data_IF_248888453430
#
_entry.id   IF_248888453430
#
_cell.length_a   1.000
_cell.length_b   1.000
_cell.length_c   1.000
_cell.angle_alpha   90.00
_cell.angle_beta   90.00
_cell.angle_gamma   90.00
#
_symmetry.space_group_name_H-M   'P 1'
#
loop_
_entity.id
_entity.type
_entity.pdbx_description
1 polymer ?
#
# COMPACT_ATOMS: atom_id res chain seq x y z
N UNK A 1 10.61 -3.96 -8.86
CA UNK A 1 10.34 -3.73 -7.52
C UNK A 1 10.14 -2.33 -8.17
N UNK A 2 11.28 -1.05 -8.40
CA UNK A 2 10.97 -0.13 -8.78
C UNK A 2 10.65 0.52 -9.83
N UNK A 3 10.80 -0.44 -10.98
CA UNK A 3 10.29 -0.34 -12.41
C UNK A 3 8.81 0.05 -12.33
N UNK A 4 8.14 -0.08 -11.65
CA UNK A 4 6.73 -0.61 -11.90
C UNK A 4 5.81 0.99 -11.03
N UNK A 5 6.62 1.49 -10.34
CA UNK A 5 6.44 2.97 -9.75
C UNK A 5 6.82 4.37 -9.85
N UNK A 6 8.24 4.32 -10.32
CA UNK A 6 9.47 5.05 -10.71
C UNK A 6 9.32 5.26 -12.68
N UNK A 7 9.57 6.77 -12.82
CA UNK A 7 8.98 6.80 -13.69
C UNK A 7 10.20 6.06 -14.99
N UNK A 8 10.15 5.68 -16.62
CA UNK A 8 10.55 5.30 -17.14
C UNK A 8 12.32 6.04 -17.23
N UNK A 9 12.78 7.36 -17.61
CA UNK A 9 13.46 8.13 -17.39
C UNK A 9 14.50 8.17 -16.25
N UNK A 10 14.21 7.47 -14.78
CA UNK A 10 14.66 7.03 -13.76
C UNK A 10 14.78 6.16 -13.72
N UNK A 11 14.84 4.53 -14.52
CA UNK A 11 14.76 3.49 -14.42
C UNK A 11 16.65 2.90 -14.25
N UNK A 12 17.48 3.99 -15.21
CA UNK A 12 18.59 4.35 -15.43
C UNK A 12 19.48 4.39 -14.03
N UNK A 13 18.72 5.48 -13.51
CA UNK A 13 19.98 5.65 -12.35
C UNK A 13 19.49 5.28 -11.10
N UNK A 14 18.21 4.72 -11.28
CA UNK A 14 17.54 3.63 -9.86
C UNK A 14 18.90 2.24 -9.79
N UNK A 15 19.03 1.66 -11.12
CA UNK A 15 20.05 0.79 -11.20
C UNK A 15 21.36 1.64 -11.02
N UNK A 16 22.31 2.39 -11.55
CA UNK A 16 23.30 2.59 -11.40
C UNK A 16 23.55 3.10 -9.77
N UNK A 17 22.17 3.32 -8.69
CA UNK A 17 22.31 3.83 -7.36
C UNK A 17 22.26 2.55 -6.62
N UNK A 18 21.59 1.47 -6.88
CA UNK A 18 21.42 0.47 -6.21
C UNK A 18 23.06 -0.29 -6.43
N UNK A 19 23.55 -0.38 -7.25
CA UNK A 19 24.91 -1.25 -7.61
C UNK A 19 26.00 -0.39 -6.85
N UNK A 20 25.77 1.05 -6.61
CA UNK A 20 26.49 1.85 -6.01
C UNK A 20 26.77 1.58 -4.25
N UNK A 21 25.15 0.96 -3.94
CA UNK A 21 25.06 0.92 -2.39
C UNK A 21 26.18 0.23 -1.40
N UNK A 22 26.78 -0.74 -2.20
CA UNK A 22 28.03 -1.26 -1.49
C UNK A 22 29.48 -0.57 -1.41
N UNK A 23 29.70 0.28 -2.09
CA UNK A 23 30.77 0.80 -2.07
C UNK A 23 30.33 1.99 -1.31
N UNK A 24 29.10 3.05 -1.30
CA UNK A 24 29.20 3.78 -0.46
C UNK A 24 29.31 3.23 1.50
N UNK A 25 28.43 2.22 1.24
CA UNK A 25 28.42 1.41 2.71
C UNK A 25 30.16 1.62 3.60
N UNK A 26 31.05 0.83 2.41
CA UNK A 26 32.64 0.82 2.79
C UNK A 26 33.27 2.22 3.04
N UNK A 27 32.51 3.38 2.55
CA UNK A 27 33.58 5.25 2.80
C UNK A 27 32.22 5.84 3.53
N UNK A 28 31.40 5.20 3.98
CA UNK A 28 30.49 6.42 3.90
C UNK A 28 30.37 6.43 5.87
N UNK A 29 30.94 7.71 6.35
CA UNK A 29 30.91 7.85 7.86
C UNK A 29 29.40 7.37 8.52
N UNK A 30 28.37 7.80 7.99
CA UNK A 30 26.72 7.59 8.17
C UNK A 30 26.68 6.44 8.66
N UNK A 31 27.19 5.14 8.34
CA UNK A 31 26.93 4.22 8.51
C UNK A 31 27.42 3.13 9.39
N UNK A 32 28.08 4.31 10.42
CA UNK A 32 29.45 3.71 11.53
C UNK A 32 28.44 2.90 12.95
N UNK A 33 26.89 3.75 13.39
CA UNK A 33 26.12 3.85 14.29
C UNK A 33 25.02 2.40 13.58
N UNK A 34 24.81 2.25 12.45
CA UNK A 34 24.15 0.78 11.84
C UNK A 34 24.27 0.03 12.07
N UNK A 35 23.64 -1.24 12.67
CA UNK A 35 23.74 -2.80 12.67
C UNK A 35 22.51 -3.32 12.80
N UNK A 36 22.65 -4.17 11.80
CA UNK A 36 23.82 -4.92 10.62
C UNK A 36 23.53 -3.71 9.39
N UNK A 37 24.90 -3.43 9.07
CA UNK A 37 25.10 -2.46 8.00
C UNK A 37 24.45 -2.55 6.59
N UNK A 38 24.89 -4.05 6.26
CA UNK A 38 24.25 -4.46 5.43
C UNK A 38 23.07 -4.90 4.46
N UNK A 39 22.11 -4.30 5.75
CA UNK A 39 20.66 -3.67 5.77
C UNK A 39 19.76 -2.80 4.61
N UNK A 40 21.46 -2.01 4.40
CA UNK A 40 21.23 -0.81 3.86
C UNK A 40 21.06 -1.10 1.99
N UNK A 41 22.03 -2.00 1.76
CA UNK A 41 21.11 -2.89 0.56
C UNK A 41 19.65 -3.16 0.07
N UNK A 42 19.29 -4.12 1.30
CA UNK A 42 18.26 -4.71 1.09
C UNK A 42 17.28 -3.51 1.03
N UNK A 43 17.11 -2.51 1.93
CA UNK A 43 15.92 -1.27 2.14
C UNK A 43 16.59 -0.85 0.93
N UNK A 44 17.32 -0.21 0.09
CA UNK A 44 17.46 1.00 -0.46
C UNK A 44 16.44 0.78 -2.24
N UNK A 45 16.16 -0.29 -2.22
CA UNK A 45 15.07 -1.02 -3.35
C UNK A 45 13.67 -0.34 -2.79
N UNK A 46 13.40 -0.37 -1.59
CA UNK A 46 12.35 -0.24 -0.79
C UNK A 46 12.32 1.53 -0.64
N UNK A 47 13.43 2.15 -0.43
CA UNK A 47 13.23 3.67 -0.56
C UNK A 47 12.87 3.92 -1.79
N UNK A 48 14.08 3.31 -3.18
CA UNK A 48 13.65 4.09 -4.28
C UNK A 48 11.63 4.15 -4.85
N UNK A 49 10.77 3.13 -3.89
CA UNK A 49 9.43 3.29 -4.00
C UNK A 49 8.61 4.02 -2.92
N UNK A 50 9.30 5.02 -2.56
CA UNK A 50 9.22 5.31 -1.30
C UNK A 50 7.95 4.92 -0.24
N UNK A 51 8.63 3.37 0.19
CA UNK A 51 8.05 2.72 0.69
C UNK A 51 7.77 2.48 2.89
N UNK A 52 7.10 2.70 3.19
CA UNK A 52 6.76 3.32 4.50
C UNK A 52 7.84 2.52 5.44
N UNK A 53 8.35 3.57 6.44
CA UNK A 53 9.21 2.99 7.41
C UNK A 53 8.68 1.72 8.18
N UNK A 54 7.38 1.72 8.45
CA UNK A 54 6.30 0.70 9.14
C UNK A 54 6.51 -0.61 8.23
N UNK A 55 6.23 -0.71 7.11
CA UNK A 55 6.65 -1.98 6.19
C UNK A 55 7.64 -2.19 6.22
N UNK A 56 9.02 -1.34 6.51
CA UNK A 56 10.31 -2.09 6.08
C UNK A 56 10.56 -2.30 7.76
N UNK A 57 10.30 -1.88 8.44
CA UNK A 57 10.61 -2.34 9.48
C UNK A 57 10.02 -3.56 10.19
N UNK A 58 8.91 -3.86 9.63
CA UNK A 58 7.88 -5.40 9.52
C UNK A 58 9.00 -6.14 8.91
N UNK A 59 9.00 -6.19 7.53
CA UNK A 59 9.91 -7.03 6.41
C UNK A 59 11.20 -7.56 6.93
N UNK A 60 11.87 -6.49 7.71
CA UNK A 60 13.62 -6.80 8.07
C UNK A 60 13.49 -6.89 9.98
N UNK A 61 12.42 -7.25 10.57
CA UNK A 61 11.94 -7.49 11.62
C UNK A 61 13.17 -6.09 12.52
N UNK A 62 13.06 -4.84 12.38
CA UNK A 62 13.63 -3.56 12.69
C UNK A 62 12.41 -2.75 13.74
N UNK A 63 12.98 -1.84 14.42
CA UNK A 63 11.94 -1.00 15.03
C UNK A 63 11.61 0.05 13.70
N UNK A 64 10.31 0.83 13.74
CA UNK A 64 10.10 2.11 12.88
C UNK A 64 11.25 2.93 13.06
N UNK A 65 11.87 3.67 13.92
CA UNK A 65 13.29 4.20 14.05
C UNK A 65 14.29 3.82 13.39
N UNK A 66 14.69 2.67 13.59
CA UNK A 66 15.78 1.51 13.14
C UNK A 66 15.56 1.61 11.32
N UNK A 67 14.79 1.26 10.82
CA UNK A 67 13.88 1.81 9.38
C UNK A 67 14.18 2.67 8.59
N UNK A 68 13.92 3.91 9.68
CA UNK A 68 13.46 5.53 9.67
C UNK A 68 15.57 5.31 9.09
N UNK A 69 16.11 5.46 10.11
CA UNK A 69 17.62 5.98 10.24
C UNK A 69 18.31 4.98 9.04
N UNK A 70 18.18 4.19 8.20
CA UNK A 70 18.28 3.42 7.39
C UNK A 70 17.79 4.11 6.53
N UNK A 71 16.92 4.51 6.04
CA UNK A 71 16.48 5.09 5.01
C UNK A 71 16.55 6.75 4.95
N UNK A 72 16.64 7.13 5.90
CA UNK A 72 17.42 8.56 5.69
C UNK A 72 18.87 9.11 5.01
N UNK A 73 19.91 7.68 5.70
CA UNK A 73 21.33 7.27 5.26
C UNK A 73 20.75 7.32 3.35
N UNK A 74 20.21 6.19 2.89
CA UNK A 74 20.09 5.52 1.92
C UNK A 74 19.46 7.13 0.87
N UNK A 75 18.48 8.42 1.45
CA UNK A 75 18.15 9.42 1.00
C UNK A 75 19.18 10.52 1.03
N UNK A 76 19.93 10.48 1.99
CA UNK A 76 20.72 11.57 1.53
C UNK A 76 21.93 11.08 0.67
N UNK A 77 22.39 9.85 0.70
CA UNK A 77 22.67 9.48 -0.80
C UNK A 77 22.52 10.03 -2.04
N UNK A 78 20.69 9.77 -2.23
CA UNK A 78 20.18 9.94 -3.16
C UNK A 78 20.44 11.39 -3.59
N UNK A 79 19.68 11.84 -2.37
CA UNK A 79 20.05 13.63 -2.59
C UNK A 79 21.48 14.08 -3.04
N UNK A 80 22.53 13.38 -3.01
CA UNK A 80 24.14 13.46 -2.81
C UNK A 80 24.23 13.00 -4.32
N UNK A 81 23.94 12.11 -4.80
CA UNK A 81 24.51 11.33 -6.05
C UNK A 81 23.79 11.09 -6.93
N UNK A 82 22.26 11.20 -6.94
CA UNK A 82 21.55 10.91 -7.85
C UNK A 82 20.00 12.00 -7.83
N UNK A 83 19.98 13.41 -7.71
CA UNK A 83 19.38 14.20 -7.01
C UNK A 83 18.10 14.10 -8.14
N UNK A 84 18.32 13.74 -9.50
CA UNK A 84 16.31 14.10 -10.27
C UNK A 84 16.23 12.47 -9.99
N UNK A 85 16.52 11.32 -9.79
CA UNK A 85 15.82 10.49 -8.93
C UNK A 85 15.37 10.26 -7.76
N UNK A 86 16.36 11.46 -6.69
CA UNK A 86 16.04 11.82 -5.25
C UNK A 86 14.08 12.58 -5.74
N UNK A 87 14.47 13.38 -6.26
CA UNK A 87 13.23 14.13 -6.53
C UNK A 87 11.79 13.71 -7.39
N UNK A 88 11.95 12.75 -8.00
CA UNK A 88 11.31 11.59 -8.17
C UNK A 88 10.34 10.97 -7.35
N UNK A 89 11.47 10.27 -6.29
CA UNK A 89 10.91 9.57 -5.48
C UNK A 89 10.05 10.64 -4.41
N UNK A 90 10.52 11.36 -3.71
CA UNK A 90 9.56 12.79 -2.68
C UNK A 90 8.09 13.19 -4.06
N UNK A 91 8.18 13.19 -5.38
CA UNK A 91 7.10 13.40 -5.78
C UNK A 91 6.42 11.72 -5.86
N UNK A 92 6.38 10.82 -5.97
CA UNK A 92 5.81 9.45 -5.66
C UNK A 92 5.11 9.82 -4.54
N UNK A 93 5.15 10.70 -3.48
CA UNK A 93 4.19 10.72 -2.09
C UNK A 93 2.97 11.49 -2.36
N UNK A 94 3.33 12.54 -3.48
CA UNK A 94 2.19 14.11 -3.77
C UNK A 94 1.42 13.10 -5.19
N UNK A 95 1.82 12.31 -5.90
CA UNK A 95 1.07 11.94 -7.49
C UNK A 95 1.05 10.55 -7.17
N UNK A 96 -0.11 10.38 -7.86
CA UNK A 96 -0.23 8.81 -8.04
C UNK A 96 0.41 8.27 -9.18
N UNK A 97 1.69 7.08 -9.11
CA UNK A 97 2.23 6.72 -10.55
C UNK A 97 1.30 6.51 -11.51
N UNK A 98 1.51 6.73 -12.90
CA UNK A 98 0.89 5.98 -13.85
C UNK A 98 0.76 4.66 -13.91
N UNK A 99 1.83 3.66 -13.81
CA UNK A 99 1.88 2.39 -13.78
C UNK A 99 0.42 2.31 -12.42
N UNK A 100 0.32 2.82 -11.22
CA UNK A 100 -0.70 2.53 -10.18
C UNK A 100 -2.17 2.86 -10.99
N UNK A 101 -1.97 4.28 -11.53
CA UNK A 101 -3.62 4.44 -12.42
C UNK A 101 -4.18 3.37 -13.37
N UNK A 102 -3.49 2.87 -14.07
CA UNK A 102 -3.30 1.85 -14.53
C UNK A 102 -3.72 0.25 -14.57
N UNK A 103 -3.04 0.19 -13.37
CA UNK A 103 -3.43 -1.13 -12.31
C UNK A 103 -4.70 -0.97 -11.82
N UNK A 104 -5.17 0.53 -11.25
CA UNK A 104 -6.16 0.68 -10.67
C UNK A 104 -7.37 0.66 -11.76
N UNK A 105 -7.24 0.90 -12.83
CA UNK A 105 -8.09 1.18 -14.10
C UNK A 105 -8.84 -0.29 -14.79
N UNK A 106 -7.69 -0.85 -14.28
CA UNK A 106 -7.94 -2.49 -14.50
C UNK A 106 -8.15 -3.32 -13.73
N UNK A 107 -7.97 -2.99 -12.64
CA UNK A 107 -8.66 -3.94 -11.56
C UNK A 107 -10.39 -3.15 -11.11
N UNK A 108 -10.31 -1.63 -11.18
CA UNK A 108 -12.19 -1.50 -11.32
C UNK A 108 -12.44 -2.00 -12.78
N UNK A 109 -11.82 -2.31 -13.58
CA UNK A 109 -12.79 -2.77 -15.09
C UNK A 109 -12.99 -4.26 -14.75
N UNK A 110 -11.92 -4.85 -14.23
CA UNK A 110 -11.92 -6.60 -14.28
C UNK A 110 -13.27 -6.84 -12.97
N UNK A 111 -13.52 -5.99 -12.30
CA UNK A 111 -14.48 -5.89 -10.92
C UNK A 111 -15.86 -5.88 -11.36
N UNK A 112 -15.87 -4.79 -12.46
CA UNK A 112 -16.82 -4.37 -13.14
C UNK A 112 -17.63 -5.21 -13.94
N UNK A 113 -16.65 -6.04 -15.00
CA UNK A 113 -16.82 -6.85 -15.75
C UNK A 113 -17.32 -8.09 -14.95
N UNK A 114 -16.76 -8.79 -13.59
CA UNK A 114 -17.15 -9.64 -13.14
C UNK A 114 -18.59 -9.45 -12.51
N UNK A 115 -19.10 -8.80 -11.70
CA UNK A 115 -20.30 -8.24 -11.26
C UNK A 115 -21.34 -8.04 -12.68
N UNK A 116 -20.59 -7.55 -13.68
CA UNK A 116 -21.83 -7.20 -14.50
C UNK A 116 -22.21 -9.00 -15.59
N UNK A 117 -21.58 -9.94 -14.62
CA UNK A 117 -21.69 -11.23 -16.03
C UNK A 117 -23.11 -11.90 -15.62
N UNK A 118 -23.38 -11.62 -16.70
CA UNK A 118 -25.08 -12.29 -16.92
C UNK A 118 -25.21 -14.04 -17.25
N UNK A 119 -24.04 -14.37 -18.15
CA UNK A 119 -23.88 -15.76 -18.41
C UNK A 119 -22.59 -16.78 -18.10
N UNK A 120 -22.77 -17.74 -17.52
CA UNK A 120 -21.10 -18.05 -16.86
C UNK A 120 -21.36 -19.61 -17.14
N UNK A 121 -20.39 -20.33 -17.88
CA UNK A 121 -20.09 -21.70 -17.75
C UNK A 121 -20.11 -22.10 -16.53
N UNK A 122 -21.21 -23.43 -16.55
CA UNK A 122 -21.46 -24.33 -15.12
C UNK A 122 -20.48 -24.88 -14.72
N UNK A 123 -19.34 -24.55 -13.12
CA UNK A 123 -18.84 -25.01 -12.55
C UNK A 123 -18.67 -26.54 -12.50
N UNK A 124 -19.45 -27.21 -12.87
CA UNK A 124 -20.01 -28.56 -12.74
C UNK A 124 -19.79 -29.25 -13.43
N UNK A 125 -20.55 -28.67 -14.98
CA UNK A 125 -20.92 -29.41 -16.01
C UNK A 125 -20.34 -28.94 -17.63
N UNK A 126 -19.63 -27.80 -17.62
CA UNK A 126 -19.21 -26.85 -18.10
C UNK A 126 -20.42 -26.11 -19.47
N UNK A 127 -21.87 -26.46 -18.97
CA UNK A 127 -22.76 -25.83 -19.71
C UNK A 127 -23.08 -24.51 -19.62
N UNK A 128 -23.45 -23.67 -20.86
CA UNK A 128 -23.77 -22.02 -21.18
C UNK A 128 -24.62 -21.78 -20.31
N UNK A 129 -26.17 -23.22 -20.25
CA UNK A 129 -26.72 -22.94 -20.07
C UNK A 129 -27.20 -22.69 -18.89
N UNK A 130 -27.40 -21.37 -18.33
CA UNK A 130 -27.31 -20.82 -17.16
C UNK A 130 -28.10 -19.67 -16.93
N UNK A 131 -28.28 -19.17 -15.79
CA UNK A 131 -29.18 -17.99 -15.65
C UNK A 131 -28.69 -17.43 -14.18
N UNK A 132 -28.08 -16.16 -14.33
CA UNK A 132 -28.31 -15.33 -12.69
C UNK A 132 -29.27 -15.40 -11.43
N UNK A 133 -29.22 -15.19 -10.68
CA UNK A 133 -29.83 -15.65 -9.55
C UNK A 133 -29.82 -14.39 -8.36
N UNK A 134 -30.46 -14.05 -8.00
CA UNK A 134 -30.55 -13.05 -6.64
C UNK A 134 -29.29 -12.41 -6.83
N UNK A 135 -29.56 -11.43 -5.54
CA UNK A 135 -28.72 -9.88 -5.89
C UNK A 135 -27.03 -10.13 -6.20
N UNK A 136 -26.75 -11.21 -5.28
CA UNK A 136 -25.09 -11.40 -5.36
C UNK A 136 -25.10 -12.12 -6.73
N UNK A 137 -23.88 -12.21 -6.98
CA UNK A 137 -23.16 -13.10 -8.74
C UNK A 137 -23.44 -14.77 -8.13
N UNK A 138 -24.50 -15.54 -8.09
CA UNK A 138 -25.05 -16.42 -7.82
C UNK A 138 -25.66 -16.97 -9.59
N UNK A 139 -25.30 -18.07 -9.69
CA UNK A 139 -26.03 -19.25 -11.55
C UNK A 139 -26.48 -20.28 -10.57
N UNK A 140 -27.52 -20.38 -11.40
CA UNK A 140 -28.00 -21.50 -11.61
C UNK A 140 -28.25 -22.27 -12.88
N UNK A 141 -27.51 -23.47 -13.11
CA UNK A 141 -27.03 -24.14 -14.29
C UNK A 141 -28.92 -24.80 -14.55
N UNK A 142 -29.42 -24.83 -16.17
CA UNK A 142 -30.78 -25.51 -16.17
C UNK A 142 -30.48 -26.75 -16.49
N UNK A 143 -28.89 -27.23 -17.12
CA UNK A 143 -28.61 -28.36 -17.53
C UNK A 143 -28.45 -29.67 -16.39
N UNK A 144 -27.83 -29.04 -15.12
CA UNK A 144 -27.13 -30.17 -14.04
C UNK A 144 -28.28 -29.71 -12.78
N UNK A 145 -28.65 -28.69 -12.93
CA UNK A 145 -29.57 -27.96 -11.84
C UNK A 145 -29.06 -26.98 -10.74
N UNK A 146 -27.42 -27.67 -10.54
CA UNK A 146 -26.94 -26.93 -9.28
C UNK A 146 -26.63 -25.44 -9.54
N UNK A 147 -26.41 -25.20 -8.25
CA UNK A 147 -25.98 -23.25 -8.30
C UNK A 147 -24.53 -23.31 -7.96
N UNK A 148 -24.53 -22.06 -8.50
CA UNK A 148 -22.71 -21.80 -7.98
C UNK A 148 -22.30 -20.85 -8.49
N UNK A 149 -21.36 -20.12 -7.36
CA UNK A 149 -20.90 -18.58 -7.04
C UNK A 149 -19.57 -18.46 -8.06
N UNK A 150 -19.57 -17.44 -9.11
CA UNK A 150 -18.21 -17.62 -9.46
C UNK A 150 -17.37 -16.67 -8.11
N UNK A 151 -17.46 -15.60 -7.62
CA UNK A 151 -16.90 -14.93 -6.38
C UNK A 151 -16.25 -15.67 -5.73
N UNK A 152 -16.41 -17.22 -5.22
CA UNK A 152 -15.70 -18.32 -4.76
C UNK A 152 -13.92 -18.05 -5.49
N UNK A 153 -14.05 -18.50 -6.34
CA UNK A 153 -12.74 -17.94 -7.04
C UNK A 153 -11.64 -17.00 -6.46
N UNK A 154 -12.09 -16.01 -6.10
CA UNK A 154 -11.60 -14.99 -5.48
C UNK A 154 -11.63 -14.58 -4.25
N UNK A 155 -12.49 -15.77 -3.43
CA UNK A 155 -12.78 -14.84 -2.27
C UNK A 155 -13.68 -13.98 -1.56
N UNK A 156 -14.53 -13.70 -2.68
CA UNK A 156 -15.46 -12.51 -2.93
C UNK A 156 -16.48 -12.70 -2.22
N UNK A 157 -16.99 -14.29 -2.23
CA UNK A 157 -17.99 -14.49 -1.95
C UNK A 157 -17.94 -14.47 -0.27
N UNK A 158 -16.91 -14.24 0.62
CA UNK A 158 -16.88 -13.99 1.76
C UNK A 158 -17.20 -12.50 2.18
N UNK A 159 -17.14 -11.52 1.19
CA UNK A 159 -17.47 -10.13 1.58
C UNK A 159 -18.82 -9.62 1.16
N UNK A 160 -19.76 -8.43 2.60
CA UNK A 160 -20.79 -8.71 1.87
C UNK A 160 -20.80 -6.76 1.26
N UNK A 161 -22.18 -6.26 0.52
CA UNK A 161 -22.28 -5.08 -0.12
C UNK A 161 -21.92 -5.00 -0.79
N UNK A 162 -22.04 -6.14 -2.36
CA UNK A 162 -21.20 -5.93 -3.47
C UNK A 162 -21.22 -4.32 -4.43
N UNK A 163 -22.50 -3.87 -4.15
CA UNK A 163 -22.82 -2.77 -5.09
C UNK A 163 -21.66 -1.44 -4.22
N UNK A 164 -20.81 -1.76 -2.95
CA UNK A 164 -19.94 -0.85 -2.41
C UNK A 164 -18.75 -0.77 -2.96
N UNK A 165 -18.26 -1.72 -3.54
CA UNK A 165 -17.18 -2.39 -3.72
C UNK A 165 -15.87 -1.34 -4.28
N UNK A 166 -16.67 -1.47 -5.88
CA UNK A 166 -15.99 -0.14 -6.76
C UNK A 166 -15.89 1.42 -6.11
N UNK A 167 -17.06 2.25 -5.49
CA UNK A 167 -16.54 3.35 -4.36
C UNK A 167 -15.83 3.01 -3.26
N UNK A 168 -15.49 1.37 -2.79
CA UNK A 168 -14.51 1.14 -1.63
C UNK A 168 -12.99 1.06 -2.05
N UNK A 169 -13.17 0.36 -3.23
CA UNK A 169 -11.67 0.95 -3.82
C UNK A 169 -10.93 2.35 -4.44
N UNK A 170 -11.92 2.68 -4.94
CA UNK A 170 -11.35 4.55 -4.98
C UNK A 170 -11.07 4.88 -3.78
N UNK A 171 -11.52 4.52 -2.67
CA UNK A 171 -11.43 5.02 -1.28
C UNK A 171 -9.69 4.99 -0.36
N UNK A 172 -9.92 3.19 -1.05
CA UNK A 172 -8.71 2.61 -0.44
C UNK A 172 -7.16 3.54 -1.29
N UNK A 173 -7.51 4.06 -2.46
CA UNK A 173 -6.68 4.77 -3.34
C UNK A 173 -6.40 6.06 -2.70
N UNK A 174 -7.38 6.64 -1.98
CA UNK A 174 -7.16 8.04 -1.57
C UNK A 174 -6.23 8.12 0.03
N UNK A 175 -6.22 6.79 0.04
CA UNK A 175 -5.58 6.45 1.59
C UNK A 175 -6.50 6.25 2.74
N UNK A 176 -7.98 6.50 2.10
CA UNK A 176 -8.60 7.04 3.52
C UNK A 176 -8.56 6.29 5.11
N UNK A 177 -8.90 6.50 5.67
CA UNK A 177 -9.05 5.85 7.25
C UNK A 177 -10.22 4.80 7.18
N UNK A 178 -10.05 3.88 8.13
CA UNK A 178 -11.14 3.19 8.29
C UNK A 178 -12.36 3.08 8.42
N UNK A 179 -12.08 4.79 9.41
CA UNK A 179 -13.14 5.21 10.35
C UNK A 179 -14.14 6.43 8.85
N UNK A 180 -12.88 7.08 8.17
CA UNK A 180 -13.79 7.79 7.17
C UNK A 180 -14.07 7.08 6.11
N UNK A 181 -14.06 5.61 5.77
CA UNK A 181 -14.64 4.57 4.77
C UNK A 181 -16.05 4.39 5.47
N UNK A 182 -16.08 3.84 6.74
CA UNK A 182 -17.19 3.49 7.06
C UNK A 182 -18.17 4.18 7.31
N UNK A 183 -17.58 5.73 7.45
CA UNK A 183 -18.73 6.59 7.79
C UNK A 183 -19.11 7.04 5.93
N UNK A 184 -18.27 7.05 4.95
CA UNK A 184 -18.83 7.38 3.72
C UNK A 184 -19.59 6.31 3.16
N UNK A 185 -19.18 5.28 3.46
CA UNK A 185 -20.02 4.09 2.55
C UNK A 185 -21.15 3.38 4.08
N UNK A 186 -21.80 4.07 4.94
CA UNK A 186 -22.52 3.13 5.83
C UNK A 186 -22.41 2.03 6.22
N UNK A 187 -20.91 1.61 6.17
CA UNK A 187 -20.83 0.03 6.73
C UNK A 187 -19.88 -0.06 8.12
N UNK A 188 -19.86 -0.85 8.81
CA UNK A 188 -19.17 -1.20 9.82
C UNK A 188 -17.70 -1.17 9.77
N UNK A 189 -16.71 -0.47 10.33
CA UNK A 189 -15.06 -0.52 10.59
C UNK A 189 -14.69 -2.29 10.65
N UNK A 190 -15.04 -2.85 11.10
CA UNK A 190 -14.89 -4.66 10.65
C UNK A 190 -15.15 -5.14 9.54
N UNK A 191 -16.68 -4.38 8.93
CA UNK A 191 -16.42 -4.56 7.71
C UNK A 191 -15.25 -4.15 6.64
N UNK A 192 -14.57 -2.81 6.57
CA UNK A 192 -14.35 -2.57 6.01
C UNK A 192 -12.77 -3.27 6.17
N UNK A 193 -12.37 -3.48 7.09
CA UNK A 193 -10.83 -3.77 7.64
C UNK A 193 -10.91 -5.21 6.88
N UNK A 194 -12.07 -6.11 7.12
CA UNK A 194 -12.41 -6.86 6.16
C UNK A 194 -11.78 -6.81 5.03
N UNK A 195 -12.96 -6.32 4.22
CA UNK A 195 -12.62 -5.73 2.94
C UNK A 195 -11.32 -5.44 2.55
N UNK A 196 -10.22 -4.70 3.27
CA UNK A 196 -9.40 -4.42 2.91
C UNK A 196 -8.39 -5.58 3.02
N UNK A 197 -8.04 -6.36 3.97
CA UNK A 197 -7.68 -7.62 3.50
C UNK A 197 -7.79 -8.19 2.39
N UNK A 198 -8.82 -8.44 2.35
CA UNK A 198 -9.37 -9.40 0.96
C UNK A 198 -8.68 -8.74 -0.48
N UNK A 199 -9.49 -7.33 -0.67
CA UNK A 199 -9.34 -6.68 -1.47
C UNK A 199 -7.84 -6.56 -1.92
N UNK A 200 -6.28 -6.35 -0.83
CA UNK A 200 -5.04 -6.32 -1.44
C UNK A 200 -4.70 -7.92 -1.39
N UNK A 201 -5.18 -8.76 -0.73
CA UNK A 201 -4.91 -10.10 -1.33
C UNK A 201 -5.50 -10.66 -2.80
N UNK A 202 -6.43 -9.92 -3.57
CA UNK A 202 -6.89 -10.17 -4.76
C UNK A 202 -6.44 -9.64 -5.55
N UNK A 203 -5.59 -8.07 -5.18
CA UNK A 203 -4.91 -7.55 -6.33
C UNK A 203 -3.42 -8.20 -6.26
N UNK A 204 -3.08 -8.81 -5.14
CA UNK A 204 -1.42 -9.42 -5.33
C UNK A 204 -1.85 -10.47 -6.55
N UNK A 205 -2.98 -11.45 -6.19
CA UNK A 205 -3.26 -12.69 -7.13
C UNK A 205 -3.29 -12.39 -8.17
N UNK A 206 -4.05 -11.15 -8.71
CA UNK A 206 -4.08 -10.79 -9.81
C UNK A 206 -2.95 -10.24 -10.47
N UNK A 207 -2.62 -10.22 -10.21
CA UNK A 207 -1.17 -9.12 -10.81
C UNK A 207 -0.86 -7.86 -10.16
N UNK A 208 -1.63 -6.96 -9.49
CA UNK A 208 -1.47 -5.43 -9.76
C UNK A 208 -1.21 -5.42 -8.18
N UNK A 209 0.13 -5.84 -8.57
CA UNK A 209 1.32 -5.71 -7.55
C UNK A 209 1.58 -3.91 -6.98
N UNK A 210 1.56 -3.29 -8.05
CA UNK A 210 2.10 -1.49 -7.95
C UNK A 210 0.53 -1.03 -6.93
N UNK A 211 -0.49 -1.21 -7.62
CA UNK A 211 -1.53 -1.18 -7.06
C UNK A 211 -1.78 -1.40 -5.54
N UNK A 212 -1.33 -2.63 -5.02
CA UNK A 212 -1.36 -3.23 -3.83
C UNK A 212 -0.41 -2.26 -2.78
N UNK A 213 0.72 -1.97 -3.36
CA UNK A 213 1.99 -1.41 -2.53
C UNK A 213 1.67 -0.10 -2.55
N UNK A 214 1.13 0.67 -3.83
CA UNK A 214 0.46 1.94 -3.44
C UNK A 214 -0.27 2.30 -2.74
N UNK A 215 -1.67 1.03 -2.19
CA UNK A 215 -2.74 1.28 -1.28
C UNK A 215 -2.13 1.60 0.09
N UNK A 216 -0.55 0.54 0.35
CA UNK A 216 -0.41 0.11 1.43
C UNK A 216 0.37 1.27 2.07
N UNK A 217 1.04 2.41 0.95
CA UNK A 217 1.82 3.69 1.12
C UNK A 217 0.98 4.41 1.83
N UNK A 218 -0.21 4.80 0.35
CA UNK A 218 -1.14 5.62 1.22
C UNK A 218 -1.48 6.06 2.39
N UNK A 219 -2.47 4.78 2.97
CA UNK A 219 -2.86 4.47 3.84
C UNK A 219 -1.57 5.36 5.13
N UNK A 220 -0.58 5.02 5.02
CA UNK A 220 0.30 4.49 5.61
C UNK A 220 0.59 6.33 5.83
N UNK A 221 1.02 6.80 5.38
CA UNK A 221 1.17 8.64 4.89
C UNK A 221 -0.37 9.56 5.54
N UNK A 222 -1.75 8.86 5.27
CA UNK A 222 -2.79 9.69 5.66
C UNK A 222 -2.99 9.17 7.51
N UNK A 223 -2.72 7.95 8.02
CA UNK A 223 -2.37 7.65 9.24
C UNK A 223 -1.55 8.46 10.06
N UNK A 224 -0.17 8.92 9.35
CA UNK A 224 0.72 9.46 10.05
C UNK A 224 0.00 11.13 9.93
N UNK A 225 -0.51 12.04 8.59
CA UNK A 225 -1.05 13.12 8.83
C UNK A 225 -1.59 13.13 9.45
N UNK A 226 -2.91 12.06 9.80
CA UNK A 226 -3.86 12.50 10.94
C UNK A 226 -3.40 12.50 12.62
N UNK A 227 -2.52 11.89 12.73
CA UNK A 227 -1.82 11.74 13.66
C UNK A 227 -0.93 13.23 13.97
N UNK A 228 -0.24 13.80 13.04
CA UNK A 228 0.32 14.97 13.16
C UNK A 228 -0.81 16.14 13.35
N UNK A 229 -1.97 16.19 12.72
CA UNK A 229 -2.89 16.72 12.91
C UNK A 229 -3.59 16.83 13.97
N UNK A 230 -3.26 15.76 14.86
CA UNK A 230 -4.34 15.31 16.03
C UNK A 230 -2.83 16.38 17.24
N UNK A 231 -1.88 16.88 17.20
CA UNK A 231 -0.79 17.20 17.61
C UNK A 231 -0.18 17.72 17.61
N UNK A 232 -0.48 18.52 16.72
CA UNK A 232 -0.20 20.44 15.98
C UNK A 232 -0.69 21.48 16.76
N UNK A 233 -2.05 21.01 17.64
CA UNK A 233 -3.18 21.59 17.82
C UNK A 233 -2.33 21.93 19.56
N UNK A 234 -1.20 21.17 19.73
CA UNK A 234 -0.87 20.99 20.73
C UNK A 234 0.46 21.92 20.59
N UNK A 235 0.71 23.46 20.54
CA UNK A 235 1.38 24.72 20.81
C UNK A 235 2.60 23.68 21.81
N UNK A 236 3.81 23.81 21.26
CA UNK A 236 5.09 24.08 22.14
C UNK A 236 5.04 24.77 22.74
N UNK A 237 4.28 24.95 24.07
CA UNK A 237 4.74 25.91 25.37
C UNK A 237 6.00 25.09 25.01
N UNK A 238 7.36 26.10 25.35
CA UNK A 238 8.40 25.18 25.79
C UNK A 238 8.33 25.14 27.98
N UNK A 239 8.90 23.83 28.01
CA UNK A 239 8.43 23.81 29.02
C UNK A 239 9.74 24.75 29.92
N UNK A 240 8.68 25.71 30.71
CA UNK A 240 10.25 26.72 31.70
C UNK A 240 10.48 25.96 32.95
N UNK A 241 11.73 25.73 32.55
CA UNK A 241 12.91 24.93 33.57
C UNK A 241 12.18 25.58 34.79
N UNK A 242 11.97 24.53 35.68
CA UNK A 242 11.94 24.67 37.19
C UNK A 242 13.14 24.26 38.22
N UNK A 243 13.71 25.22 38.38
CA UNK A 243 15.09 24.93 39.40
C UNK A 243 13.82 24.39 40.45
N UNK A 244 14.82 23.16 41.03
CA UNK A 244 14.73 22.65 42.07
C UNK A 244 16.20 22.97 43.23
N UNK A 245 15.82 23.68 43.42
CA UNK A 245 17.08 24.10 44.51
C UNK A 245 16.88 23.48 45.85
N UNK A 246 17.89 22.14 46.17
CA UNK A 246 18.13 21.61 47.20
C UNK A 246 18.86 22.42 48.23
N UNK A 247 18.01 22.59 49.35
CA UNK A 247 18.66 22.67 50.59
C UNK A 247 18.24 21.76 51.92
N UNK A 248 19.12 21.09 52.22
CA UNK A 248 19.12 20.59 53.45
C UNK A 248 19.51 21.55 55.00
N UNK A 249 18.64 21.26 55.64
CA UNK A 249 19.40 21.40 57.25
C UNK A 249 18.40 21.24 57.88
#
# INVERSE_FOLDING_TARGET
MYHAILPEEQHSAAKRFLQRVPSLIATSSLCRRLKPVALLIDIAPMTLIALPHSLIANKFHLSPRAAQRRDNVIRQWLAQYEPDLYQAILNLTQTMPVEVSRQAQAFKLWLTKLLGTSVMPCDYCGSLSTVRIGHRLNFRCRTCRRTFNPLKKYYLDKLSHCELWLPFVDLLLQGETFKTISQQLGINTDTVAKWQRYFLEIMELQGFLALANYYQIKRCQRYRQTWLDMHTGDTFLPASKSHFSSKSS
#
